data_IF_594427556009
#
_entry.id   IF_594427556009
#
_cell.length_a   1.000
_cell.length_b   1.000
_cell.length_c   1.000
_cell.angle_alpha   90.00
_cell.angle_beta   90.00
_cell.angle_gamma   90.00
#
_symmetry.space_group_name_H-M   'P 1'
#
loop_
_entity.id
_entity.type
_entity.pdbx_description
1 polymer ?
#
# COMPACT_ATOMS: atom_id res chain seq x y z
N UNK A 1 22.61 32.79 21.20
CA UNK A 1 23.27 32.04 22.39
C UNK A 1 23.41 31.01 21.35
N UNK A 2 24.48 30.22 22.18
CA UNK A 2 25.63 29.21 21.63
C UNK A 2 25.13 28.02 21.84
N UNK A 3 24.96 27.16 21.03
CA UNK A 3 24.40 25.61 21.30
C UNK A 3 24.91 24.15 20.22
N UNK A 4 26.26 24.17 19.64
CA UNK A 4 26.48 23.18 19.24
C UNK A 4 26.17 21.98 20.42
N UNK A 5 25.42 20.96 19.95
CA UNK A 5 25.37 19.68 20.46
C UNK A 5 26.08 18.54 18.91
N UNK A 6 27.25 18.26 19.20
CA UNK A 6 27.69 17.54 18.17
C UNK A 6 27.33 15.77 19.13
N UNK A 7 26.40 14.98 18.84
CA UNK A 7 26.13 13.83 19.54
C UNK A 7 27.21 12.98 19.34
N UNK A 8 28.39 13.03 19.53
CA UNK A 8 29.30 11.50 19.41
C UNK A 8 28.75 11.30 19.86
N UNK A 9 28.17 9.61 19.73
CA UNK A 9 28.20 8.39 20.71
C UNK A 9 29.95 8.19 21.26
N UNK A 10 29.87 8.18 22.73
CA UNK A 10 31.03 7.50 23.31
C UNK A 10 31.71 6.36 22.59
N UNK A 11 32.79 6.63 22.01
CA UNK A 11 33.52 5.13 21.63
C UNK A 11 33.19 3.77 22.19
N UNK A 12 33.59 3.75 23.61
CA UNK A 12 33.11 2.59 24.26
C UNK A 12 31.79 1.76 23.93
N UNK A 13 31.19 2.66 23.98
CA UNK A 13 29.51 2.38 23.24
C UNK A 13 29.22 1.59 22.05
N UNK A 14 29.80 2.25 21.28
CA UNK A 14 30.20 1.94 19.83
C UNK A 14 30.99 -0.16 20.17
N UNK A 15 32.23 0.44 20.77
CA UNK A 15 32.52 -1.35 21.30
C UNK A 15 32.03 -2.16 21.67
N UNK A 16 30.95 -1.62 22.83
CA UNK A 16 29.84 -2.67 23.16
C UNK A 16 29.28 -3.21 22.45
N UNK A 17 28.38 -2.13 21.72
CA UNK A 17 27.76 -2.88 20.63
C UNK A 17 28.09 -3.78 19.53
N UNK A 18 29.11 -3.86 18.93
CA UNK A 18 30.10 -4.03 17.96
C UNK A 18 30.50 -5.62 18.66
N UNK A 19 30.91 -5.65 19.66
CA UNK A 19 31.59 -6.97 20.39
C UNK A 19 30.02 -7.61 20.91
N UNK A 20 28.87 -7.22 21.11
CA UNK A 20 27.89 -7.41 21.52
C UNK A 20 26.89 -8.17 19.90
N UNK A 21 27.26 -7.83 19.01
CA UNK A 21 27.16 -8.29 17.46
C UNK A 21 27.82 -9.38 17.20
N UNK A 22 29.34 -9.49 17.68
CA UNK A 22 29.96 -10.50 16.86
C UNK A 22 30.13 -11.49 18.23
N UNK A 23 29.47 -11.55 18.88
CA UNK A 23 29.19 -12.55 20.06
C UNK A 23 27.90 -13.17 19.86
N UNK A 24 26.67 -12.38 19.07
CA UNK A 24 25.63 -13.03 18.64
C UNK A 24 25.56 -13.35 17.80
N UNK A 25 26.17 -12.81 16.34
CA UNK A 25 26.66 -13.79 15.15
C UNK A 25 27.30 -14.86 15.46
N UNK A 26 28.30 -15.28 16.32
CA UNK A 26 29.13 -16.48 16.12
C UNK A 26 28.55 -17.50 17.02
N UNK A 27 27.25 -17.34 18.22
CA UNK A 27 26.64 -17.80 18.53
C UNK A 27 25.31 -18.33 17.57
N UNK A 28 24.88 -17.33 16.80
CA UNK A 28 24.05 -17.90 15.60
C UNK A 28 24.16 -19.22 14.37
N UNK A 29 25.71 -18.74 14.66
CA UNK A 29 26.05 -19.91 13.42
C UNK A 29 26.52 -21.13 14.30
N UNK A 30 26.92 -21.14 15.32
CA UNK A 30 27.16 -22.33 16.07
C UNK A 30 25.99 -22.94 16.50
N UNK A 31 24.91 -22.48 16.85
CA UNK A 31 23.40 -23.03 16.58
C UNK A 31 22.90 -23.32 15.81
N UNK A 32 23.20 -23.14 14.51
CA UNK A 32 22.92 -23.47 13.02
C UNK A 32 23.63 -24.47 12.45
N UNK A 33 25.25 -24.86 13.05
CA UNK A 33 25.77 -26.06 12.24
C UNK A 33 25.63 -27.03 13.69
N UNK A 34 25.74 -26.73 14.59
CA UNK A 34 25.08 -27.63 15.77
C UNK A 34 23.30 -28.53 15.61
N UNK A 35 22.68 -27.94 14.66
CA UNK A 35 21.26 -28.51 14.28
C UNK A 35 21.52 -29.10 12.87
N UNK A 36 22.09 -28.99 12.03
CA UNK A 36 22.28 -29.65 10.83
C UNK A 36 23.15 -30.71 11.27
N UNK A 37 24.00 -31.05 11.95
CA UNK A 37 24.69 -32.14 12.12
C UNK A 37 23.43 -33.21 13.05
N UNK A 38 22.76 -32.70 14.11
CA UNK A 38 21.80 -33.40 14.61
C UNK A 38 20.50 -33.84 13.23
N UNK A 39 20.11 -33.19 12.32
CA UNK A 39 19.32 -33.28 11.69
C UNK A 39 19.87 -34.67 10.46
N UNK A 40 21.49 -34.13 10.16
CA UNK A 40 22.15 -35.59 9.16
C UNK A 40 22.14 -36.59 9.70
N UNK A 41 22.45 -36.67 11.26
CA UNK A 41 22.88 -37.77 11.90
C UNK A 41 21.36 -38.28 12.43
N UNK A 42 20.01 -37.84 12.33
CA UNK A 42 18.59 -38.91 12.81
C UNK A 42 17.79 -39.13 11.09
N UNK A 43 18.32 -38.18 9.98
CA UNK A 43 18.52 -38.96 8.69
C UNK A 43 18.89 -40.10 8.49
N UNK A 44 20.24 -40.13 8.54
CA UNK A 44 21.09 -41.53 8.31
C UNK A 44 20.50 -42.72 9.60
N UNK A 45 20.23 -42.42 11.10
CA UNK A 45 19.97 -43.48 11.82
C UNK A 45 17.97 -43.81 10.77
N UNK A 46 17.72 -42.95 10.00
CA UNK A 46 16.61 -43.28 9.45
C UNK A 46 16.40 -44.00 8.35
N UNK A 47 17.33 -43.92 7.49
CA UNK A 47 17.67 -44.20 6.30
C UNK A 47 18.34 -45.71 6.58
N UNK A 48 19.29 -46.07 7.92
CA UNK A 48 19.48 -47.29 8.17
C UNK A 48 18.48 -48.30 8.78
N UNK A 49 17.44 -47.72 9.42
CA UNK A 49 16.10 -48.12 9.72
C UNK A 49 15.51 -48.96 8.52
N UNK A 50 14.74 -47.86 7.61
CA UNK A 50 14.35 -48.44 6.42
C UNK A 50 14.69 -49.57 5.82
N UNK A 51 15.97 -49.55 5.18
CA UNK A 51 17.30 -50.53 4.18
C UNK A 51 17.13 -51.92 5.60
N UNK A 52 17.72 -51.54 6.77
CA UNK A 52 18.36 -53.15 7.45
C UNK A 52 17.21 -53.61 8.21
N UNK A 53 15.92 -52.95 8.58
CA UNK A 53 14.89 -53.68 8.80
C UNK A 53 14.15 -54.49 8.29
N UNK A 54 13.55 -54.06 6.65
CA UNK A 54 13.09 -54.93 5.91
C UNK A 54 14.43 -56.65 5.63
N UNK A 55 15.51 -55.89 5.26
CA UNK A 55 16.54 -57.33 4.68
C UNK A 55 16.95 -58.00 6.17
N UNK A 56 16.52 -57.42 7.31
CA UNK A 56 16.89 -58.14 8.90
C UNK A 56 15.38 -59.37 8.96
N UNK A 57 14.18 -59.13 8.43
CA UNK A 57 13.07 -59.64 8.46
C UNK A 57 13.34 -60.51 7.30
N UNK A 58 13.26 -60.70 6.25
CA UNK A 58 13.68 -61.35 4.93
C UNK A 58 14.98 -62.65 5.10
N UNK A 59 16.03 -61.99 6.16
CA UNK A 59 16.91 -62.81 6.51
C UNK A 59 16.01 -64.07 7.38
N UNK A 60 15.80 -62.99 8.56
CA UNK A 60 15.17 -64.85 10.10
C UNK A 60 14.05 -64.91 9.35
N UNK A 61 13.60 -65.22 8.29
CA UNK A 61 12.39 -66.07 7.28
C UNK A 61 12.91 -67.05 6.91
N UNK A 62 14.64 -66.86 6.27
CA UNK A 62 15.24 -67.86 5.87
C UNK A 62 16.32 -68.82 6.78
N UNK A 63 15.80 -68.49 8.03
CA UNK A 63 16.14 -69.41 8.88
C UNK A 63 15.40 -70.77 9.14
N UNK A 64 15.82 -71.84 9.12
CA UNK A 64 14.97 -73.13 10.00
C UNK A 64 15.04 -73.08 11.73
N UNK A 65 13.50 -72.74 11.98
CA UNK A 65 13.69 -72.85 13.43
C UNK A 65 13.69 -74.24 14.23
N UNK A 66 14.47 -74.33 15.20
CA UNK A 66 14.76 -75.72 16.09
C UNK A 66 13.31 -75.76 16.56
N UNK A 67 12.33 -75.19 16.52
CA UNK A 67 11.35 -75.44 17.85
C UNK A 67 9.97 -74.78 17.44
N UNK A 68 9.07 -75.42 17.09
CA UNK A 68 7.53 -74.82 16.45
C UNK A 68 7.11 -73.99 16.87
N UNK A 69 7.13 -73.18 17.90
CA UNK A 69 6.55 -72.01 18.09
C UNK A 69 7.21 -70.79 18.14
N UNK A 70 7.99 -71.23 17.14
CA UNK A 70 9.12 -69.62 16.46
C UNK A 70 8.98 -70.39 14.96
N UNK A 71 7.95 -71.23 14.58
CA UNK A 71 7.81 -71.06 13.20
C UNK A 71 6.51 -69.93 12.79
N UNK A 72 7.59 -69.04 12.02
CA UNK A 72 6.39 -68.30 10.67
C UNK A 72 5.33 -68.66 10.34
N UNK A 73 3.80 -68.37 10.96
CA UNK A 73 2.72 -68.43 10.00
C UNK A 73 2.53 -67.72 8.63
N UNK A 74 3.29 -66.71 9.07
CA UNK A 74 2.77 -65.82 7.82
C UNK A 74 3.92 -65.67 6.94
N UNK A 75 3.96 -65.07 5.67
CA UNK A 75 4.71 -64.89 4.80
C UNK A 75 5.62 -64.03 4.63
N UNK A 76 6.95 -63.58 4.42
CA UNK A 76 7.59 -62.61 4.39
C UNK A 76 7.10 -61.70 3.89
N UNK A 77 6.43 -61.46 2.41
CA UNK A 77 6.07 -60.18 2.28
C UNK A 77 4.94 -59.65 3.03
N UNK A 78 3.60 -60.87 3.91
CA UNK A 78 2.72 -59.63 4.55
C UNK A 78 3.56 -59.40 5.62
N UNK A 79 4.47 -59.98 6.26
CA UNK A 79 4.98 -59.42 7.44
C UNK A 79 6.39 -58.23 6.85
N UNK A 80 6.68 -58.22 5.52
CA UNK A 80 6.94 -56.49 5.36
C UNK A 80 6.00 -55.65 4.31
N UNK A 81 4.84 -55.75 4.38
CA UNK A 81 3.82 -54.98 4.19
C UNK A 81 3.09 -54.36 5.02
N UNK A 82 3.00 -55.50 6.13
CA UNK A 82 2.68 -54.89 7.38
C UNK A 82 3.28 -53.71 7.82
N UNK A 83 5.29 -54.43 7.93
CA UNK A 83 5.59 -52.70 8.94
C UNK A 83 6.04 -52.00 7.56
N UNK A 84 5.75 -51.99 6.13
CA UNK A 84 5.36 -50.72 5.30
C UNK A 84 4.01 -49.94 5.54
N UNK A 85 3.26 -50.49 5.97
CA UNK A 85 1.92 -49.78 6.36
C UNK A 85 2.24 -49.07 7.80
N UNK A 86 2.51 -49.53 8.57
CA UNK A 86 2.96 -49.27 9.48
C UNK A 86 3.85 -47.87 9.78
N UNK A 87 5.12 -48.04 9.08
CA UNK A 87 6.17 -46.89 8.86
C UNK A 87 5.34 -45.86 7.86
N UNK A 88 4.33 -46.01 6.84
CA UNK A 88 4.00 -45.24 6.23
C UNK A 88 2.73 -44.33 6.94
N UNK A 89 1.80 -45.15 7.82
CA UNK A 89 1.33 -44.34 8.62
C UNK A 89 1.89 -43.36 9.80
N UNK A 90 3.16 -43.65 10.42
CA UNK A 90 3.96 -42.94 11.42
C UNK A 90 4.60 -41.72 10.42
N UNK A 91 4.85 -41.81 9.05
CA UNK A 91 5.42 -40.73 8.20
C UNK A 91 4.32 -39.59 7.71
N UNK A 92 2.85 -40.25 7.30
CA UNK A 92 1.88 -39.47 7.47
C UNK A 92 1.50 -38.91 8.73
N UNK A 93 1.27 -39.44 10.12
CA UNK A 93 1.46 -38.56 11.15
C UNK A 93 1.91 -36.98 11.46
N UNK A 94 3.16 -37.44 10.89
CA UNK A 94 4.79 -36.84 11.48
C UNK A 94 4.43 -35.78 10.26
N UNK A 95 3.78 -35.98 9.02
CA UNK A 95 4.01 -34.92 8.10
C UNK A 95 2.87 -34.21 8.27
N UNK A 96 1.36 -34.38 8.61
CA UNK A 96 0.42 -33.84 8.98
C UNK A 96 1.04 -33.06 10.33
N UNK A 97 1.73 -33.66 11.57
CA UNK A 97 1.90 -33.07 12.62
C UNK A 97 2.72 -31.91 12.32
N UNK A 98 3.75 -31.87 10.85
CA UNK A 98 4.78 -30.47 10.74
C UNK A 98 3.78 -29.79 10.00
N UNK A 99 3.20 -30.03 8.82
CA UNK A 99 2.35 -29.23 8.37
C UNK A 99 1.28 -28.02 9.16
N UNK A 100 0.90 -28.63 10.00
CA UNK A 100 0.01 -28.13 11.60
C UNK A 100 0.96 -26.82 12.08
N UNK A 101 2.01 -27.78 12.65
CA UNK A 101 2.89 -26.39 13.17
C UNK A 101 3.52 -25.67 12.46
N UNK A 102 3.48 -25.76 11.30
CA UNK A 102 3.93 -25.03 9.82
C UNK A 102 3.29 -23.58 9.86
N UNK A 103 1.77 -24.45 9.72
CA UNK A 103 0.71 -23.32 9.52
C UNK A 103 0.29 -22.40 10.80
N UNK A 104 0.34 -23.19 11.84
CA UNK A 104 0.09 -22.52 13.08
C UNK A 104 1.01 -21.13 13.04
N UNK A 105 2.66 -21.21 12.61
CA UNK A 105 3.62 -20.28 13.00
C UNK A 105 2.94 -19.42 12.01
N UNK A 106 3.19 -19.41 10.69
CA UNK A 106 2.73 -18.70 9.79
C UNK A 106 1.58 -17.46 9.64
N UNK A 107 0.53 -18.26 10.47
CA UNK A 107 -0.87 -17.81 11.10
C UNK A 107 -0.50 -17.15 12.45
N UNK A 108 -0.05 -17.29 13.50
CA UNK A 108 0.43 -16.55 14.29
C UNK A 108 1.08 -15.18 13.78
N UNK A 109 2.35 -15.27 12.86
CA UNK A 109 2.76 -14.28 12.00
C UNK A 109 2.07 -13.47 11.53
N UNK A 110 0.99 -14.23 10.73
CA UNK A 110 0.10 -13.03 10.00
C UNK A 110 -1.02 -12.37 10.90
N UNK A 111 -1.52 -13.10 11.88
CA UNK A 111 -2.19 -12.42 12.80
C UNK A 111 -1.36 -11.55 13.55
N UNK A 112 -0.21 -11.33 13.85
CA UNK A 112 0.87 -10.42 14.69
C UNK A 112 1.16 -9.53 13.65
N UNK A 113 1.18 -9.13 11.97
CA UNK A 113 1.56 -8.30 11.29
C UNK A 113 0.56 -7.60 10.88
N UNK A 114 -1.12 -8.73 11.23
CA UNK A 114 -2.08 -7.50 11.46
C UNK A 114 -2.87 -6.62 12.37
N UNK A 115 -2.54 -6.99 12.84
CA UNK A 115 -2.58 -6.11 14.17
C UNK A 115 -1.13 -5.01 14.69
N UNK A 116 -0.62 -5.43 13.90
CA UNK A 116 1.11 -4.32 13.91
C UNK A 116 0.46 -2.81 13.87
N UNK A 117 0.25 -1.68 14.65
CA UNK A 117 0.05 -0.84 14.98
C UNK A 117 0.45 0.32 14.27
N UNK A 118 0.28 0.97 12.81
CA UNK A 118 0.67 2.36 12.17
C UNK A 118 0.02 3.11 12.26
N UNK A 119 0.38 4.37 12.90
CA UNK A 119 0.31 5.91 13.33
C UNK A 119 0.58 6.18 11.97
N UNK A 120 -0.28 6.82 11.66
CA UNK A 120 -0.89 8.00 10.25
C UNK A 120 -0.84 9.10 10.95
N UNK A 121 0.17 10.47 10.31
CA UNK A 121 0.21 11.47 10.87
C UNK A 121 -0.56 11.96 9.51
N UNK A 122 -1.85 13.38 10.31
CA UNK A 122 -2.98 13.49 9.16
C UNK A 122 -2.48 15.36 9.19
N UNK A 123 -1.92 16.44 7.88
CA UNK A 123 -1.50 17.64 7.77
C UNK A 123 -2.83 18.39 7.96
N UNK A 124 -3.10 18.99 8.55
CA UNK A 124 -4.66 19.89 8.82
C UNK A 124 -4.66 21.39 7.62
N UNK A 125 -5.19 21.35 7.43
CA UNK A 125 -5.22 22.85 6.33
C UNK A 125 -6.28 23.72 7.57
N UNK A 126 -5.53 24.97 7.51
CA UNK A 126 -6.01 26.34 8.11
C UNK A 126 -6.37 27.09 7.47
N UNK A 127 -7.41 27.59 7.14
CA UNK A 127 -8.23 28.81 6.68
C UNK A 127 -8.17 30.10 7.85
N UNK A 128 -7.89 31.20 7.28
CA UNK A 128 -8.09 32.38 8.64
C UNK A 128 -8.92 33.97 7.71
N UNK A 129 -9.77 34.36 7.69
CA UNK A 129 -10.19 35.59 7.59
C UNK A 129 -9.92 36.21 8.42
N UNK A 130 -9.20 37.28 8.31
CA UNK A 130 -9.06 38.48 9.43
C UNK A 130 -8.87 39.37 9.00
N UNK A 131 -9.99 40.65 9.72
CA UNK A 131 -10.30 41.95 8.86
C UNK A 131 -8.80 42.97 9.53
N UNK A 132 -7.74 43.04 8.69
CA UNK A 132 -6.69 43.95 9.80
C UNK A 132 -7.52 45.25 10.27
N UNK A 133 -8.43 45.95 9.44
CA UNK A 133 -9.21 47.64 9.23
C UNK A 133 -10.50 47.54 9.61
N UNK A 134 -11.35 46.42 10.29
CA UNK A 134 -12.88 46.52 10.84
C UNK A 134 -13.01 47.55 11.41
N UNK A 135 -13.98 48.56 11.15
CA UNK A 135 -14.73 49.24 11.68
C UNK A 135 -14.92 48.88 13.40
N UNK A 136 -15.23 49.35 14.16
CA UNK A 136 -14.94 49.43 15.47
C UNK A 136 -16.90 49.12 15.65
N UNK A 137 -17.69 49.44 15.06
CA UNK A 137 -19.06 48.87 14.78
C UNK A 137 -19.64 48.42 13.26
N UNK A 138 -19.79 46.98 13.86
CA UNK A 138 -20.74 46.37 12.81
C UNK A 138 -21.28 45.04 13.13
N UNK A 139 -21.90 44.59 14.35
CA UNK A 139 -22.86 44.08 15.15
C UNK A 139 -23.34 43.99 13.80
N UNK A 140 -23.92 43.11 12.93
CA UNK A 140 -25.03 42.51 12.51
C UNK A 140 -24.77 41.33 11.49
N UNK A 141 -23.57 41.33 10.99
CA UNK A 141 -23.61 40.46 9.24
C UNK A 141 -23.07 39.08 10.20
N UNK A 142 -23.27 37.85 10.44
CA UNK A 142 -22.42 37.07 10.96
C UNK A 142 -20.91 36.33 9.84
N UNK A 143 -20.94 37.06 8.76
CA UNK A 143 -20.40 36.26 7.50
C UNK A 143 -19.15 37.22 7.96
N UNK A 144 -19.24 38.47 8.26
CA UNK A 144 -17.49 39.52 8.42
C UNK A 144 -17.24 38.84 10.31
N UNK A 145 -17.20 38.25 10.85
CA UNK A 145 -16.46 38.13 12.10
C UNK A 145 -14.88 37.35 11.40
N UNK A 146 -13.97 37.68 12.12
CA UNK A 146 -12.80 37.02 11.88
C UNK A 146 -13.04 35.93 12.34
N UNK A 147 -12.59 34.56 10.99
CA UNK A 147 -12.73 33.38 11.39
C UNK A 147 -11.71 32.47 11.04
N UNK A 148 -11.54 30.83 11.81
CA UNK A 148 -10.20 30.11 12.00
C UNK A 148 -10.85 29.70 12.08
N UNK A 149 -10.57 27.95 10.95
CA UNK A 149 -11.02 26.45 10.95
C UNK A 149 -9.98 25.99 10.56
N UNK A 150 -9.62 24.75 10.88
CA UNK A 150 -8.50 23.82 10.53
C UNK A 150 -9.40 22.46 10.12
N UNK A 151 -9.16 22.17 9.12
CA UNK A 151 -10.12 20.83 8.41
C UNK A 151 -8.89 19.90 7.53
N UNK A 152 -9.38 18.87 7.93
CA UNK A 152 -8.89 17.46 6.82
C UNK A 152 -9.29 17.85 5.07
N UNK A 153 -7.85 17.48 4.60
CA UNK A 153 -8.16 17.86 3.27
C UNK A 153 -9.00 16.75 2.54
N UNK A 154 -10.42 17.23 2.10
CA UNK A 154 -11.50 16.12 1.87
C UNK A 154 -12.05 15.74 0.01
N UNK A 155 -11.45 17.57 -0.27
CA UNK A 155 -12.01 18.14 -1.56
C UNK A 155 -10.80 18.55 -2.45
N UNK A 156 -10.38 17.87 -3.50
CA UNK A 156 -9.03 18.41 -4.13
C UNK A 156 -9.75 19.09 -5.62
N UNK A 157 -9.58 19.97 -5.95
CA UNK A 157 -9.93 20.77 -7.30
C UNK A 157 -8.70 21.16 -8.24
N UNK A 158 -8.35 20.57 -8.96
CA UNK A 158 -7.19 20.38 -10.54
C UNK A 158 -7.85 21.60 -11.33
N UNK A 159 -7.36 22.60 -11.57
CA UNK A 159 -7.74 23.31 -12.51
C UNK A 159 -6.85 23.66 -13.47
N UNK A 160 -7.15 23.52 -15.10
CA UNK A 160 -6.35 23.47 -15.87
C UNK A 160 -6.72 24.81 -16.24
N UNK A 161 -5.68 26.08 -16.90
CA UNK A 161 -6.30 26.96 -17.34
C UNK A 161 -4.77 27.33 -17.89
N UNK A 162 -4.47 27.89 -18.99
CA UNK A 162 -3.73 28.77 -19.94
C UNK A 162 -1.97 27.45 -19.99
N UNK A 163 -1.79 26.27 -20.01
CA UNK A 163 -1.36 25.21 -20.06
C UNK A 163 -0.65 25.17 -18.84
N UNK A 164 -1.31 25.58 -17.38
CA UNK A 164 -1.06 25.33 -16.02
C UNK A 164 -2.14 24.53 -15.16
N UNK A 165 -1.77 23.75 -14.17
CA UNK A 165 -2.57 23.00 -13.24
C UNK A 165 -2.56 23.58 -11.91
N UNK A 166 -3.45 24.14 -11.20
CA UNK A 166 -3.53 24.65 -10.47
C UNK A 166 -4.19 23.71 -9.16
N UNK A 167 -3.59 23.67 -7.74
CA UNK A 167 -4.57 22.63 -7.24
C UNK A 167 -5.12 23.20 -6.07
N UNK A 168 -6.52 23.09 -6.10
CA UNK A 168 -6.96 24.02 -5.01
C UNK A 168 -7.88 23.30 -3.71
N UNK A 169 -8.53 23.83 -2.78
CA UNK A 169 -9.53 22.89 -1.86
C UNK A 169 -10.62 22.94 -1.93
N UNK A 170 -11.08 24.28 -3.16
CA UNK A 170 -12.69 25.05 -3.45
C UNK A 170 -12.22 25.55 -4.38
N UNK A 171 -13.27 25.60 -5.64
CA UNK A 171 -13.67 26.39 -5.91
C UNK A 171 -13.73 28.00 -5.82
N UNK A 172 -13.55 28.63 -6.94
CA UNK A 172 -13.68 30.44 -6.65
C UNK A 172 -15.19 30.37 -6.56
N UNK A 173 -15.95 31.49 -5.99
CA UNK A 173 -17.26 31.59 -5.95
C UNK A 173 -18.02 31.82 -7.89
N UNK A 174 -17.02 32.63 -8.73
CA UNK A 174 -17.20 32.87 -9.73
C UNK A 174 -17.10 31.23 -10.55
N UNK A 175 -16.34 30.84 -10.17
CA UNK A 175 -16.14 29.32 -10.87
C UNK A 175 -17.54 28.44 -10.09
N UNK A 176 -17.79 28.33 -9.30
CA UNK A 176 -18.88 27.27 -8.54
C UNK A 176 -20.08 28.05 -9.17
N UNK A 177 -20.33 29.62 -9.62
CA UNK A 177 -21.88 29.80 -10.23
C UNK A 177 -21.56 29.34 -11.89
N UNK A 178 -20.13 29.47 -12.23
CA UNK A 178 -20.38 29.02 -13.92
C UNK A 178 -20.90 27.43 -13.55
N UNK A 179 -19.97 26.95 -12.54
CA UNK A 179 -20.73 25.06 -13.02
C UNK A 179 -22.21 24.89 -12.27
N UNK A 180 -22.61 25.74 -11.77
CA UNK A 180 -23.82 25.65 -11.70
C UNK A 180 -24.85 26.28 -12.48
N UNK A 181 -24.43 26.99 -13.17
CA UNK A 181 -25.03 27.61 -14.55
C UNK A 181 -24.79 26.80 -15.89
N UNK A 182 -24.15 25.67 -15.74
CA UNK A 182 -23.67 24.51 -16.68
C UNK A 182 -22.76 25.02 -17.78
N UNK A 183 -22.20 26.30 -17.52
CA UNK A 183 -21.09 26.75 -18.71
C UNK A 183 -21.34 28.17 -19.23
N UNK A 184 -23.32 28.64 -18.74
CA UNK A 184 -23.29 29.84 -19.14
C UNK A 184 -23.06 31.22 -18.03
N UNK A 185 -21.91 32.03 -18.49
CA UNK A 185 -22.09 33.41 -17.94
C UNK A 185 -22.83 34.13 -18.60
N UNK A 186 -23.03 35.53 -17.34
CA UNK A 186 -23.72 37.29 -18.08
C UNK A 186 -21.78 37.48 -18.20
N UNK A 187 -21.60 37.85 -19.09
CA UNK A 187 -20.50 39.48 -18.67
C UNK A 187 -20.58 40.49 -19.34
N UNK A 188 -20.01 41.61 -18.13
CA UNK A 188 -20.41 42.82 -18.59
C UNK A 188 -19.25 43.60 -19.37
N UNK A 189 -19.17 43.52 -20.68
CA UNK A 189 -18.23 44.10 -21.64
C UNK A 189 -18.20 45.46 -21.41
N UNK A 190 -19.16 46.52 -20.86
CA UNK A 190 -18.84 48.06 -20.39
C UNK A 190 -20.18 48.38 -19.58
N UNK A 191 -20.19 49.25 -19.68
CA UNK A 191 -21.91 49.94 -18.61
C UNK A 191 -22.92 49.75 -19.48
N UNK A 192 -23.87 48.89 -18.70
CA UNK A 192 -25.01 48.91 -19.38
C UNK A 192 -25.36 47.81 -20.52
N UNK A 193 -24.11 46.93 -20.93
CA UNK A 193 -24.11 45.80 -21.99
C UNK A 193 -23.73 44.91 -21.22
N UNK A 194 -24.78 43.62 -20.89
CA UNK A 194 -24.58 41.88 -20.76
C UNK A 194 -24.37 41.37 -22.30
N UNK A 195 -23.56 40.67 -22.29
CA UNK A 195 -23.33 39.55 -22.98
C UNK A 195 -23.37 37.83 -22.50
N UNK A 196 -24.75 37.55 -22.69
CA UNK A 196 -24.89 35.98 -22.75
C UNK A 196 -24.10 35.06 -23.63
N UNK A 197 -22.57 34.45 -22.69
CA UNK A 197 -21.81 33.48 -23.31
C UNK A 197 -22.25 32.00 -22.54
N UNK A 198 -21.89 31.74 -23.74
CA UNK A 198 -21.41 29.78 -23.80
C UNK A 198 -20.37 29.86 -23.54
N UNK A 199 -19.47 28.91 -22.25
CA UNK A 199 -17.99 28.63 -21.83
C UNK A 199 -18.19 27.25 -22.10
N UNK A 200 -16.88 27.25 -22.67
CA UNK A 200 -16.81 26.12 -22.98
C UNK A 200 -15.85 25.43 -21.69
N UNK A 201 -16.67 24.47 -20.80
CA UNK A 201 -16.68 24.10 -19.56
C UNK A 201 -16.28 22.75 -19.26
N UNK A 202 -15.06 21.81 -19.15
CA UNK A 202 -14.73 21.11 -18.74
C UNK A 202 -15.02 20.78 -16.63
N UNK A 203 -15.37 19.93 -16.80
CA UNK A 203 -15.86 19.19 -15.51
C UNK A 203 -16.13 17.74 -15.40
N UNK A 204 -15.24 17.09 -14.26
CA UNK A 204 -15.31 15.79 -14.15
C UNK A 204 -14.86 15.67 -12.58
N UNK A 205 -16.51 15.49 -11.82
CA UNK A 205 -16.45 15.04 -10.60
C UNK A 205 -15.95 13.31 -10.43
N UNK A 206 -14.73 13.17 -9.21
CA UNK A 206 -14.51 11.88 -8.93
C UNK A 206 -14.64 11.46 -7.33
N UNK A 207 -14.74 10.35 -6.86
CA UNK A 207 -14.93 10.00 -5.55
C UNK A 207 -13.52 9.04 -5.80
N UNK A 208 -12.71 9.20 -4.62
CA UNK A 208 -11.46 8.25 -5.07
C UNK A 208 -11.81 7.33 -3.72
N UNK A 209 -11.63 6.10 -3.61
CA UNK A 209 -11.84 4.91 -2.76
C UNK A 209 -10.34 4.60 -2.14
N UNK A 210 -10.29 3.79 -1.17
CA UNK A 210 -9.14 2.70 -1.02
C UNK A 210 -9.80 1.45 -0.80
N UNK A 211 -9.98 1.04 -1.70
CA UNK A 211 -10.68 -0.53 -2.03
C UNK A 211 -9.81 -1.74 -1.17
N UNK A 212 -8.67 -1.27 -1.31
CA UNK A 212 -7.69 -2.29 -0.28
C UNK A 212 -7.77 -2.36 1.02
N UNK A 213 -6.96 -3.86 1.36
CA UNK A 213 -7.19 -4.61 2.72
C UNK A 213 -6.19 -3.29 3.63
N UNK A 214 -5.13 -2.53 3.06
CA UNK A 214 -4.09 -1.92 3.77
C UNK A 214 -4.51 -0.29 3.36
N UNK A 215 -4.20 0.21 4.59
CA UNK A 215 -4.22 1.67 4.22
C UNK A 215 -3.21 2.53 3.37
N UNK A 216 -3.06 2.67 2.48
CA UNK A 216 -2.17 3.52 1.35
C UNK A 216 -1.96 4.54 1.99
N UNK A 217 -0.51 4.56 2.19
CA UNK A 217 0.48 5.30 3.26
C UNK A 217 0.96 6.67 2.33
N UNK A 218 1.39 7.98 2.81
CA UNK A 218 1.93 8.86 2.03
C UNK A 218 1.32 8.67 0.29
N UNK A 219 -0.07 8.62 0.73
CA UNK A 219 -0.53 8.84 -0.57
C UNK A 219 -0.43 10.34 -1.05
N UNK A 220 0.14 10.56 -2.60
CA UNK A 220 0.50 11.78 -3.86
C UNK A 220 -0.43 11.69 -4.55
N UNK A 221 -1.04 12.70 -5.38
CA UNK A 221 -1.88 13.09 -6.17
C UNK A 221 -1.55 14.07 -6.74
N UNK A 222 -1.62 13.78 -7.89
CA UNK A 222 -1.12 14.64 -8.72
C UNK A 222 -1.88 14.49 -10.12
N UNK A 223 -2.47 15.85 -11.06
CA UNK A 223 -2.91 15.33 -12.10
C UNK A 223 -1.66 15.98 -13.43
N UNK A 224 -1.00 15.74 -14.33
CA UNK A 224 0.44 16.07 -14.60
C UNK A 224 -0.16 15.82 -16.20
N UNK A 225 0.34 17.15 -17.36
CA UNK A 225 0.40 16.85 -18.27
C UNK A 225 1.58 15.66 -18.92
N UNK A 226 1.23 14.75 -20.32
CA UNK A 226 2.27 13.97 -20.31
C UNK A 226 3.53 14.80 -21.22
N UNK A 227 3.10 15.45 -21.74
CA UNK A 227 4.31 16.63 -22.40
C UNK A 227 5.23 17.05 -21.29
N UNK A 228 4.93 17.27 -20.09
CA UNK A 228 5.27 17.60 -18.96
C UNK A 228 6.65 17.21 -18.12
N UNK A 229 7.82 17.85 -18.06
CA UNK A 229 9.07 16.52 -17.93
C UNK A 229 8.73 17.08 -15.82
N UNK A 230 7.96 17.38 -15.38
CA UNK A 230 8.15 17.61 -14.14
C UNK A 230 6.67 17.33 -13.33
N UNK A 231 6.68 16.17 -12.70
CA UNK A 231 5.16 15.78 -12.41
C UNK A 231 4.80 17.31 -10.68
N UNK A 232 4.02 17.41 -10.59
CA UNK A 232 3.21 18.09 -9.39
C UNK A 232 2.30 17.10 -8.41
N UNK A 233 2.34 17.18 -7.39
CA UNK A 233 1.58 16.55 -6.61
C UNK A 233 0.85 17.23 -5.15
N UNK A 234 -0.02 17.48 -4.98
CA UNK A 234 -0.30 17.30 -3.58
C UNK A 234 0.19 17.30 -2.46
N UNK A 235 0.26 17.70 -1.69
CA UNK A 235 0.53 17.50 0.24
C UNK A 235 0.46 15.57 0.32
N UNK A 236 1.47 14.80 0.79
CA UNK A 236 1.06 13.35 1.34
C UNK A 236 0.01 13.72 2.06
N UNK A 237 -1.04 12.44 1.94
CA UNK A 237 -2.36 12.19 2.72
C UNK A 237 -2.03 11.11 3.09
N UNK A 238 -3.00 10.02 4.19
CA UNK A 238 -3.24 9.06 4.36
C UNK A 238 -4.70 8.41 3.84
N UNK A 239 -5.04 7.27 2.76
CA UNK A 239 -6.05 6.99 2.83
C UNK A 239 -6.32 5.63 3.23
N UNK A 240 -7.25 5.30 4.33
CA UNK A 240 -7.61 4.23 5.21
C UNK A 240 -9.00 3.83 4.15
N UNK A 241 -9.29 2.13 4.05
CA UNK A 241 -10.69 1.89 4.12
C UNK A 241 -12.01 2.48 4.35
N UNK A 242 -12.94 2.76 3.72
CA UNK A 242 -14.28 3.63 3.63
C UNK A 242 -13.91 5.13 4.21
N UNK A 243 -12.32 5.21 3.56
CA UNK A 243 -12.03 7.00 3.48
C UNK A 243 -12.60 7.15 2.29
N UNK A 244 -13.46 8.50 1.98
CA UNK A 244 -13.74 9.08 0.28
C UNK A 244 -13.00 10.40 1.12
N UNK A 245 -12.39 10.46 -0.84
CA UNK A 245 -11.78 11.81 -1.19
C UNK A 245 -12.48 12.27 -2.67
N UNK A 246 -12.73 13.24 -2.59
CA UNK A 246 -13.35 13.91 -3.57
C UNK A 246 -11.98 14.64 -4.59
N UNK A 247 -12.44 14.49 -5.96
CA UNK A 247 -11.59 15.13 -6.39
C UNK A 247 -12.17 15.48 -7.99
N UNK A 248 -11.79 16.65 -8.36
CA UNK A 248 -12.57 17.42 -9.05
C UNK A 248 -11.24 18.22 -10.32
N UNK A 249 -11.44 17.87 -12.00
CA UNK A 249 -11.22 18.47 -12.76
C UNK A 249 -11.96 19.42 -13.51
N UNK A 250 -11.39 20.42 -13.30
CA UNK A 250 -11.65 21.44 -13.58
C UNK A 250 -11.47 22.32 -14.63
N UNK A 251 -11.87 22.97 -16.21
CA UNK A 251 -11.37 23.91 -16.73
C UNK A 251 -12.25 24.63 -17.12
N UNK A 252 -12.37 26.08 -17.51
CA UNK A 252 -13.30 27.20 -18.07
C UNK A 252 -12.49 28.07 -19.20
N UNK A 253 -12.79 27.57 -20.42
CA UNK A 253 -12.63 28.00 -21.56
C UNK A 253 -11.02 27.38 -22.02
N UNK A 254 -10.99 26.17 -21.76
CA UNK A 254 -9.51 25.56 -22.27
C UNK A 254 -8.94 26.24 -23.18
N UNK A 255 -7.66 26.81 -23.39
CA UNK A 255 -6.87 27.10 -24.55
C UNK A 255 -6.47 25.64 -25.28
N UNK A 256 -5.28 26.16 -26.44
CA UNK A 256 -4.92 25.22 -27.18
C UNK A 256 -3.97 24.52 -26.88
N UNK A 257 -3.51 25.33 -25.83
CA UNK A 257 -1.92 24.73 -24.77
C UNK A 257 -2.79 23.90 -23.61
N UNK A 258 -3.88 23.76 -23.19
CA UNK A 258 -4.63 22.74 -21.90
C UNK A 258 -5.14 21.83 -23.01
N UNK A 259 -5.30 21.60 -24.42
CA UNK A 259 -5.40 20.77 -24.74
C UNK A 259 -4.55 19.38 -24.79
N UNK A 260 -4.41 18.23 -25.01
CA UNK A 260 -3.81 17.11 -24.89
C UNK A 260 -3.99 15.89 -23.91
N UNK A 261 -3.59 14.87 -23.66
CA UNK A 261 -3.08 14.04 -22.59
C UNK A 261 -2.57 14.60 -21.26
N UNK A 262 -3.26 13.87 -19.96
CA UNK A 262 -2.93 13.76 -18.61
C UNK A 262 -3.21 12.50 -18.09
N UNK A 263 -2.39 12.47 -16.71
CA UNK A 263 -2.13 11.16 -16.31
C UNK A 263 -2.72 11.99 -14.45
N UNK A 264 -3.58 11.35 -14.37
CA UNK A 264 -4.04 11.27 -13.03
C UNK A 264 -3.14 10.05 -12.45
N UNK A 265 -2.68 10.44 -11.69
CA UNK A 265 -1.31 10.17 -10.52
C UNK A 265 -1.66 9.54 -9.39
N UNK A 266 -1.57 8.82 -8.61
CA UNK A 266 -1.89 8.39 -7.32
C UNK A 266 -0.22 7.32 -7.25
N UNK A 267 0.43 8.21 -6.07
CA UNK A 267 1.31 7.32 -5.92
C UNK A 267 1.39 7.20 -3.82
N UNK A 268 1.71 6.14 -3.38
CA UNK A 268 1.32 5.89 -1.91
C UNK A 268 2.46 4.38 -1.93
N UNK A 269 2.40 4.41 -0.76
CA UNK A 269 3.15 3.22 0.23
C UNK A 269 2.47 2.20 0.24
N UNK A 270 2.77 1.04 0.36
CA UNK A 270 1.85 0.47 2.01
C UNK A 270 2.79 0.71 3.24
N UNK A 271 2.07 -0.01 4.13
CA UNK A 271 2.91 -0.38 5.52
C UNK A 271 3.68 -0.90 5.89
N UNK A 272 4.66 -1.63 4.78
CA UNK A 272 5.79 -1.93 4.50
C UNK A 272 6.97 -1.07 4.09
N UNK A 273 6.11 0.18 3.69
CA UNK A 273 7.29 0.73 2.64
C UNK A 273 7.18 0.85 1.05
N UNK A 274 6.88 -0.57 0.49
CA UNK A 274 6.60 -0.49 -0.73
C UNK A 274 5.50 0.11 -1.46
N UNK A 275 6.35 0.83 -2.86
CA UNK A 275 5.70 2.12 -3.54
C UNK A 275 4.73 1.43 -4.48
N UNK A 276 3.75 2.16 -4.90
CA UNK A 276 2.94 1.57 -5.70
C UNK A 276 2.33 3.01 -6.79
N UNK A 277 2.20 3.18 -7.63
CA UNK A 277 1.63 4.28 -8.94
C UNK A 277 0.61 3.41 -9.29
N UNK A 278 -0.74 4.45 -9.60
CA UNK A 278 -1.66 3.76 -10.48
C UNK A 278 -2.04 5.22 -11.08
N UNK A 279 -2.18 5.05 -12.57
CA UNK A 279 -2.37 5.80 -13.35
C UNK A 279 -3.75 6.02 -13.99
N UNK A 280 -4.07 6.93 -14.18
CA UNK A 280 -5.72 7.29 -15.02
C UNK A 280 -5.06 8.31 -15.88
N UNK A 281 -5.72 8.00 -17.81
CA UNK A 281 -5.36 8.73 -18.51
C UNK A 281 -6.72 9.62 -18.87
N UNK A 282 -6.38 10.95 -18.28
CA UNK A 282 -7.61 11.56 -19.19
C UNK A 282 -7.00 12.57 -20.44
N UNK A 283 -8.08 12.88 -21.08
CA UNK A 283 -7.56 13.56 -22.19
C UNK A 283 -8.89 15.03 -22.36
N UNK A 284 -7.80 15.86 -22.74
CA UNK A 284 -8.85 17.50 -23.28
C UNK A 284 -8.77 17.37 -24.94
N UNK A 285 -9.99 17.46 -26.07
CA UNK A 285 -9.61 17.23 -27.50
C UNK A 285 -10.83 18.53 -27.47
N UNK A 286 -10.76 19.01 -29.02
CA UNK A 286 -11.41 20.03 -29.86
C UNK A 286 -11.96 19.39 -30.64
N UNK A 287 -13.01 19.49 -31.01
CA UNK A 287 -14.14 18.77 -32.02
C UNK A 287 -15.13 20.12 -32.69
N UNK A 288 -14.86 20.56 -33.68
CA UNK A 288 -16.04 21.24 -34.32
C UNK A 288 -16.07 22.30 -33.45
N UNK A 289 -15.09 23.26 -32.87
CA UNK A 289 -14.98 24.61 -31.86
C UNK A 289 -15.91 23.90 -30.50
N UNK A 290 -16.19 22.17 -29.99
CA UNK A 290 -16.20 22.11 -28.88
C UNK A 290 -15.47 21.31 -28.47
N UNK A 291 -15.08 21.49 -26.91
CA UNK A 291 -14.18 20.66 -26.07
C UNK A 291 -14.92 19.59 -25.65
N UNK A 292 -14.51 18.50 -25.23
CA UNK A 292 -14.62 17.23 -25.11
C UNK A 292 -13.52 16.63 -24.16
N UNK A 293 -14.01 16.08 -22.86
CA UNK A 293 -13.29 15.45 -21.89
C UNK A 293 -13.16 14.23 -21.64
N UNK A 294 -12.10 13.54 -21.63
CA UNK A 294 -12.31 12.18 -21.45
C UNK A 294 -11.27 11.41 -20.40
N UNK A 295 -12.17 10.55 -19.89
CA UNK A 295 -11.20 10.21 -18.53
C UNK A 295 -11.22 8.69 -19.09
N UNK A 296 -10.11 7.63 -18.83
CA UNK A 296 -10.30 6.12 -19.34
C UNK A 296 -10.04 5.87 -17.59
N UNK A 297 -11.22 4.89 -17.57
CA UNK A 297 -11.05 4.16 -16.05
C UNK A 297 -10.18 2.55 -15.96
N UNK A 298 -9.82 2.42 -16.93
CA UNK A 298 -9.11 1.41 -17.17
C UNK A 298 -7.68 1.77 -17.03
N UNK A 299 -7.21 1.58 -15.50
CA UNK A 299 -5.58 1.60 -14.52
C UNK A 299 -5.67 0.38 -13.93
N UNK A 300 -3.56 0.28 -14.28
CA UNK A 300 -3.04 -0.82 -13.92
C UNK A 300 -2.34 -0.03 -12.34
N UNK A 301 -2.54 -1.03 -11.38
CA UNK A 301 -1.23 -0.47 -10.61
C UNK A 301 -0.06 -0.91 -10.28
N UNK A 302 0.77 -0.33 -10.99
CA UNK A 302 2.15 -1.05 -10.91
C UNK A 302 3.11 -0.67 -9.36
N UNK A 303 4.21 -1.76 -9.36
CA UNK A 303 4.81 -1.66 -8.17
C UNK A 303 6.35 -0.66 -8.94
N UNK A 304 6.57 0.19 -7.88
CA UNK A 304 8.36 0.89 -7.85
C UNK A 304 9.26 0.23 -7.10
N UNK A 305 10.06 -0.24 -8.14
CA UNK A 305 11.05 -0.41 -6.80
C UNK A 305 12.00 0.87 -6.22
#
# INVERSE_FOLDING_TARGET
MNGKSTDRLPAAVLMKKDMTRKITSINGERNNSMSKRKICMTAILFLIFILVIPLLINWLFKQCSPVDIFIAEWSAGDALSFYGSILGAVLTIYGVYLTIQYSQHNYREDIRNRVLPILALYSLRSRSKYQIFAPIEQEQNQDKQPFYEEYRLKEIYFIIGNGNIDTKSSLSKDQQQTLIQGGFKYVSTQTNKFSFCDVNLVSVPLEVENVGNGAAINLRIGLNKVANSKPVYITPINLKQNMLIYIHIFSENPTDNDLGEYNLEFYYNDIYKQRYVQKYVFSIKKEDNKIFAELNFDSEQEIIR
#
